data_IF_529152481850
#
_entry.id   IF_529152481850
#
_cell.length_a   1.000
_cell.length_b   1.000
_cell.length_c   1.000
_cell.angle_alpha   90.00
_cell.angle_beta   90.00
_cell.angle_gamma   90.00
#
_symmetry.space_group_name_H-M   'P 1'
#
loop_
_entity.id
_entity.type
_entity.pdbx_description
1 polymer ?
#
# COMPACT_ATOMS: atom_id res chain seq x y z
N UNK A 1 -1.30 4.53 -12.25
CA UNK A 1 -0.64 3.84 -13.06
C UNK A 1 -0.21 4.84 -14.60
N UNK A 2 0.62 4.98 -15.26
CA UNK A 2 1.70 5.58 -16.47
C UNK A 2 0.83 4.82 -17.85
N UNK A 3 1.18 5.15 -18.80
CA UNK A 3 0.75 4.70 -20.17
C UNK A 3 1.77 3.13 -20.07
N UNK A 4 3.12 4.01 -19.73
CA UNK A 4 4.27 3.13 -19.96
C UNK A 4 4.43 1.96 -18.68
N UNK A 5 3.83 2.34 -18.06
CA UNK A 5 3.55 0.55 -16.86
C UNK A 5 2.65 0.28 -17.28
N UNK A 6 1.57 0.62 -17.99
CA UNK A 6 0.71 -0.19 -18.39
C UNK A 6 1.18 -1.18 -19.65
N UNK A 7 2.21 -0.62 -20.44
CA UNK A 7 2.24 -1.23 -21.73
C UNK A 7 3.44 -2.52 -21.15
N UNK A 8 4.07 -2.48 -20.02
CA UNK A 8 5.08 -3.06 -19.86
C UNK A 8 4.41 -4.63 -19.34
N UNK A 9 3.17 -4.03 -18.36
CA UNK A 9 2.70 -4.62 -17.97
C UNK A 9 1.91 -5.68 -18.96
N UNK A 10 1.39 -5.18 -19.96
CA UNK A 10 0.44 -5.85 -21.12
C UNK A 10 1.07 -6.48 -21.93
N UNK A 11 2.41 -6.30 -22.67
CA UNK A 11 3.36 -6.64 -23.24
C UNK A 11 3.13 -5.93 -24.48
N UNK A 12 2.89 -4.51 -24.11
CA UNK A 12 2.06 -4.10 -25.56
C UNK A 12 3.07 -2.08 -25.99
N UNK A 13 2.60 -2.08 -26.93
CA UNK A 13 3.71 -0.85 -27.43
C UNK A 13 2.84 0.33 -26.31
N UNK A 14 4.11 1.22 -25.92
CA UNK A 14 3.41 2.68 -25.49
C UNK A 14 2.58 3.44 -26.20
N UNK A 15 2.37 3.15 -27.71
CA UNK A 15 1.12 3.83 -28.52
C UNK A 15 -0.53 3.31 -27.74
N UNK A 16 -0.25 1.90 -28.19
CA UNK A 16 -1.64 0.98 -27.61
C UNK A 16 -1.70 0.89 -25.87
N UNK A 17 -0.77 1.18 -25.45
CA UNK A 17 -1.04 1.68 -23.92
C UNK A 17 -2.18 2.93 -23.95
N UNK A 18 -1.31 4.13 -24.42
CA UNK A 18 -2.00 5.50 -24.68
C UNK A 18 -2.93 5.31 -25.11
N UNK A 19 -3.75 4.71 -25.96
CA UNK A 19 -5.03 4.27 -26.72
C UNK A 19 -6.05 3.40 -25.77
N UNK A 20 -5.78 2.54 -25.12
CA UNK A 20 -6.08 2.09 -23.93
C UNK A 20 -6.72 3.31 -22.78
N UNK A 21 -5.75 3.62 -22.26
CA UNK A 21 -5.64 4.91 -21.38
C UNK A 21 -6.58 5.83 -21.88
N UNK A 22 -6.46 6.65 -22.91
CA UNK A 22 -7.59 7.63 -23.62
C UNK A 22 -8.91 6.92 -23.51
N UNK A 23 -8.87 5.78 -24.16
CA UNK A 23 -10.29 5.01 -24.06
C UNK A 23 -10.93 4.67 -22.59
N UNK A 24 -10.36 4.59 -21.48
CA UNK A 24 -10.79 4.30 -20.19
C UNK A 24 -11.20 5.81 -20.01
N UNK A 25 -10.25 6.63 -19.63
CA UNK A 25 -10.94 8.24 -19.37
C UNK A 25 -12.10 8.85 -20.40
N UNK A 26 -12.14 8.32 -21.64
CA UNK A 26 -13.29 8.91 -22.22
C UNK A 26 -14.44 7.84 -21.65
N UNK A 27 -14.24 7.15 -21.11
CA UNK A 27 -15.58 5.92 -21.04
C UNK A 27 -15.54 6.78 -19.46
N UNK A 28 -15.11 6.64 -18.65
CA UNK A 28 -15.41 6.85 -17.10
C UNK A 28 -15.05 8.48 -16.84
N UNK A 29 -15.67 9.70 -17.82
CA UNK A 29 -15.07 10.90 -17.11
C UNK A 29 -14.68 11.68 -15.99
N UNK A 30 -15.80 10.80 -14.68
CA UNK A 30 -15.79 11.35 -13.67
C UNK A 30 -14.68 11.20 -12.87
N UNK A 31 -13.97 9.64 -13.31
CA UNK A 31 -12.34 9.22 -12.45
C UNK A 31 -11.52 10.43 -12.83
N UNK A 32 -11.45 11.04 -14.24
CA UNK A 32 -10.23 12.13 -14.45
C UNK A 32 -10.73 12.83 -13.61
N UNK A 33 -11.92 13.69 -13.49
CA UNK A 33 -12.52 14.57 -12.99
C UNK A 33 -11.89 14.50 -11.32
N UNK A 34 -12.33 13.25 -10.63
CA UNK A 34 -11.93 12.93 -9.39
C UNK A 34 -10.40 13.14 -9.29
N UNK A 35 -9.67 12.50 -10.49
CA UNK A 35 -7.98 12.64 -10.57
C UNK A 35 -7.97 14.12 -10.26
N UNK A 36 -8.30 14.78 -10.94
CA UNK A 36 -7.82 16.42 -11.36
C UNK A 36 -8.33 17.00 -10.18
N UNK A 37 -9.58 17.23 -9.37
CA UNK A 37 -9.42 17.59 -8.14
C UNK A 37 -9.27 17.44 -6.94
N UNK A 38 -8.08 16.34 -6.81
CA UNK A 38 -7.72 15.68 -5.63
C UNK A 38 -6.55 16.57 -5.89
N UNK A 39 -5.81 16.58 -7.13
CA UNK A 39 -4.37 17.15 -6.69
C UNK A 39 -4.93 18.35 -6.58
N UNK A 40 -6.03 18.98 -7.31
CA UNK A 40 -5.81 20.51 -6.99
C UNK A 40 -6.05 20.93 -5.60
N UNK A 41 -7.13 20.33 -4.96
CA UNK A 41 -7.19 20.62 -3.66
C UNK A 41 -5.50 19.79 -2.74
N UNK A 42 -5.09 19.01 -3.27
CA UNK A 42 -3.57 18.99 -2.41
C UNK A 42 -2.85 19.75 -2.56
N UNK A 43 -2.53 20.61 -3.65
CA UNK A 43 -1.97 21.96 -4.38
C UNK A 43 -2.78 23.32 -3.08
N UNK A 44 -3.93 23.23 -2.95
CA UNK A 44 -3.95 24.10 -2.36
C UNK A 44 -4.22 24.32 -0.36
N UNK A 45 -4.39 22.52 -0.11
CA UNK A 45 -4.52 22.67 1.96
C UNK A 45 -3.22 22.01 1.95
N UNK A 46 -2.53 21.19 1.39
CA UNK A 46 -1.08 20.59 1.51
C UNK A 46 -1.67 18.94 1.86
N UNK A 47 -3.12 18.28 2.15
CA UNK A 47 -3.55 16.94 2.57
C UNK A 47 -4.45 17.10 1.51
N UNK A 48 -5.05 15.73 1.88
CA UNK A 48 -5.86 14.99 1.11
C UNK A 48 -7.12 14.33 2.35
N UNK A 49 -8.23 14.25 1.79
CA UNK A 49 -9.35 13.99 2.71
C UNK A 49 -10.32 12.67 2.29
N UNK A 50 -10.37 11.98 2.78
CA UNK A 50 -11.51 10.88 2.77
C UNK A 50 -12.89 11.06 2.79
N UNK A 51 -13.58 10.62 2.29
CA UNK A 51 -15.50 10.62 2.73
C UNK A 51 -15.91 10.81 4.20
N UNK A 52 -15.07 10.62 5.32
CA UNK A 52 -15.46 10.77 6.26
C UNK A 52 -14.48 11.61 6.98
N UNK A 53 -13.81 12.57 6.86
CA UNK A 53 -12.87 13.73 6.98
C UNK A 53 -11.36 13.46 7.00
N UNK A 54 -11.34 11.62 7.40
CA UNK A 54 -10.01 11.88 7.45
C UNK A 54 -8.78 12.34 6.86
N UNK A 55 -7.83 13.57 7.06
CA UNK A 55 -6.93 13.97 6.76
C UNK A 55 -5.45 13.15 6.87
N UNK A 56 -5.30 12.94 5.27
CA UNK A 56 -3.85 12.69 5.15
C UNK A 56 -2.63 14.02 4.02
N UNK A 57 -2.01 14.28 5.49
CA UNK A 57 -0.61 14.90 5.14
C UNK A 57 0.03 14.55 3.45
N UNK A 58 0.37 15.36 2.59
CA UNK A 58 1.27 15.03 1.75
C UNK A 58 2.46 16.18 1.62
N UNK A 59 3.38 16.51 2.38
CA UNK A 59 4.33 17.38 2.71
C UNK A 59 4.88 17.30 1.26
N UNK A 60 5.61 16.02 0.94
CA UNK A 60 6.56 15.82 -0.02
C UNK A 60 5.83 16.52 -1.06
N UNK A 61 5.23 16.82 -1.83
CA UNK A 61 4.30 17.53 -2.77
C UNK A 61 4.97 18.56 -3.02
N UNK A 62 5.31 19.88 -2.12
CA UNK A 62 5.36 21.07 -1.74
C UNK A 62 7.34 21.25 -1.74
N UNK A 63 7.42 19.81 -1.67
CA UNK A 63 9.40 19.88 -1.54
C UNK A 63 9.76 20.96 -3.06
N UNK A 64 10.73 21.30 -3.03
CA UNK A 64 11.55 21.98 -4.31
C UNK A 64 12.24 20.74 -4.89
N UNK A 65 12.03 21.05 -6.65
CA UNK A 65 12.17 19.77 -6.84
C UNK A 65 14.50 19.22 -7.24
N UNK A 66 14.54 20.23 -6.68
CA UNK A 66 16.47 20.09 -6.33
C UNK A 66 16.40 21.18 -4.69
N UNK A 67 17.43 19.80 -3.85
CA UNK A 67 17.70 20.83 -2.88
C UNK A 67 19.00 20.69 -2.57
N UNK A 68 20.15 21.68 -2.26
CA UNK A 68 21.27 21.52 -1.63
C UNK A 68 21.33 21.59 -0.05
N UNK A 69 22.29 20.77 0.65
CA UNK A 69 22.96 20.91 1.85
C UNK A 69 24.13 20.97 2.05
N UNK A 70 25.02 21.46 3.23
CA UNK A 70 26.44 21.29 3.80
C UNK A 70 25.84 20.05 4.84
N UNK A 71 27.49 18.80 4.33
CA UNK A 71 27.33 17.60 4.74
C UNK A 71 27.60 17.65 6.90
N UNK A 72 28.44 18.95 6.58
CA UNK A 72 28.90 19.35 8.05
C UNK A 72 28.69 20.42 8.12
N UNK A 73 27.81 21.28 8.63
CA UNK A 73 27.26 22.44 9.08
C UNK A 73 27.92 22.88 9.99
N UNK A 74 28.25 22.20 10.95
CA UNK A 74 28.86 22.94 12.11
C UNK A 74 30.71 23.41 11.76
N UNK A 75 31.21 22.32 11.03
CA UNK A 75 32.32 22.19 10.76
C UNK A 75 32.90 22.94 9.38
N UNK A 76 31.54 23.46 8.91
CA UNK A 76 31.65 24.51 7.20
C UNK A 76 31.42 25.69 8.18
N UNK A 77 30.73 26.06 9.11
CA UNK A 77 30.57 27.15 10.40
C UNK A 77 31.70 27.36 10.42
N UNK A 78 32.47 26.56 11.43
CA UNK A 78 33.54 26.86 12.46
C UNK A 78 34.96 26.94 10.72
N UNK A 79 34.63 26.06 9.57
CA UNK A 79 35.64 26.84 8.82
C UNK A 79 35.67 28.53 8.18
N UNK A 80 34.58 28.74 8.16
CA UNK A 80 33.85 30.15 7.37
C UNK A 80 33.81 31.05 8.19
N UNK A 81 33.60 31.26 9.71
CA UNK A 81 33.71 31.71 10.63
C UNK A 81 34.47 33.00 10.36
N UNK A 82 33.66 34.15 10.26
CA UNK A 82 34.99 35.36 9.97
C UNK A 82 34.83 35.95 11.18
N UNK A 83 36.31 35.95 12.07
CA UNK A 83 36.93 36.36 13.53
C UNK A 83 36.93 38.02 13.75
N UNK A 84 36.99 38.76 12.66
CA UNK A 84 37.04 40.00 12.27
C UNK A 84 35.42 41.13 12.58
N UNK A 85 34.89 39.96 11.79
CA UNK A 85 33.22 40.55 12.09
C UNK A 85 32.50 40.15 13.03
N UNK A 86 33.14 39.14 13.65
CA UNK A 86 32.09 38.10 14.38
C UNK A 86 31.46 37.63 14.47
N UNK A 87 30.76 37.16 12.76
CA UNK A 87 29.72 36.35 12.42
C UNK A 87 30.16 35.58 11.22
N UNK A 88 29.15 34.19 10.35
CA UNK A 88 28.98 33.71 10.01
C UNK A 88 28.81 34.17 8.33
N UNK A 89 29.72 34.08 7.24
CA UNK A 89 29.24 34.21 6.05
C UNK A 89 28.51 33.21 5.74
N UNK A 90 27.28 33.50 5.85
CA UNK A 90 25.80 33.14 5.95
C UNK A 90 25.36 33.25 4.51
N UNK A 91 25.22 34.24 3.82
CA UNK A 91 24.93 34.69 2.76
C UNK A 91 25.98 34.39 1.05
N UNK A 92 27.12 34.34 1.57
CA UNK A 92 28.32 33.55 0.76
C UNK A 92 27.91 32.13 0.38
N UNK A 93 27.63 31.08 2.12
CA UNK A 93 27.18 30.09 1.69
C UNK A 93 25.67 29.46 1.26
N UNK A 94 24.79 30.41 1.01
CA UNK A 94 23.67 30.48 0.42
C UNK A 94 23.26 30.28 -1.09
N UNK A 95 24.57 31.34 -1.49
CA UNK A 95 25.01 31.58 -2.84
C UNK A 95 26.04 30.19 -3.49
N UNK A 96 26.66 29.47 -2.26
CA UNK A 96 27.16 28.24 -2.96
C UNK A 96 26.11 27.38 -3.37
N UNK A 97 25.31 26.90 -2.22
CA UNK A 97 24.49 26.08 -2.19
C UNK A 97 23.26 26.32 -3.64
N UNK A 98 22.86 27.87 -3.59
CA UNK A 98 21.75 27.80 -4.79
C UNK A 98 22.89 28.08 -6.05
N UNK A 99 23.96 27.58 -6.14
CA UNK A 99 24.83 27.71 -7.54
C UNK A 99 24.62 26.11 -7.89
N UNK A 100 24.69 25.40 -6.97
CA UNK A 100 24.44 23.37 -6.87
C UNK A 100 23.07 23.46 -7.46
N UNK A 101 21.96 24.35 -6.98
CA UNK A 101 20.58 24.14 -7.16
C UNK A 101 20.41 24.70 -8.80
N UNK A 102 21.05 25.75 -9.15
CA UNK A 102 20.78 26.04 -10.67
C UNK A 102 21.29 25.24 -11.35
N UNK A 103 23.10 24.72 -11.04
CA UNK A 103 23.40 23.87 -11.78
C UNK A 103 22.79 22.42 -12.32
N UNK A 104 21.86 21.93 -11.00
CA UNK A 104 20.94 20.13 -10.98
C UNK A 104 19.90 21.45 -11.81
N UNK A 105 19.34 22.29 -11.74
CA UNK A 105 18.15 22.72 -12.54
C UNK A 105 18.65 22.38 -14.13
N UNK A 106 19.58 22.39 -14.82
CA UNK A 106 20.13 22.53 -15.49
C UNK A 106 20.48 20.60 -16.63
N UNK A 107 20.44 20.26 -15.76
CA UNK A 107 20.64 18.36 -15.57
C UNK A 107 19.72 18.22 -17.08
N UNK A 108 19.92 16.95 -17.71
CA UNK A 108 19.02 16.83 -18.91
C UNK A 108 18.22 15.55 -18.68
N UNK A 109 19.00 14.66 -18.05
CA UNK A 109 19.05 13.22 -17.28
C UNK A 109 19.76 12.83 -15.92
N UNK A 110 19.31 12.00 -15.46
CA UNK A 110 19.40 11.51 -13.88
C UNK A 110 21.39 10.85 -13.68
N UNK A 111 21.66 10.78 -15.01
CA UNK A 111 22.86 10.23 -14.93
C UNK A 111 24.22 11.69 -14.88
N UNK A 112 23.32 12.28 -15.82
CA UNK A 112 24.01 14.02 -15.49
C UNK A 112 24.09 14.33 -14.08
N UNK A 113 22.47 14.60 -13.61
CA UNK A 113 22.62 14.51 -12.29
C UNK A 113 23.22 14.07 -11.31
N UNK A 114 22.90 12.35 -11.43
CA UNK A 114 24.10 11.66 -10.43
C UNK A 114 25.48 12.20 -10.83
N UNK A 115 26.27 12.46 -11.25
CA UNK A 115 27.64 13.16 -12.20
C UNK A 115 28.09 14.44 -10.97
N UNK A 116 26.57 15.25 -11.51
CA UNK A 116 26.69 16.51 -10.45
C UNK A 116 27.19 16.12 -8.88
N UNK A 117 25.94 15.02 -8.54
CA UNK A 117 25.53 14.57 -6.80
C UNK A 117 27.06 14.54 -6.57
N UNK A 118 28.02 13.83 -7.16
CA UNK A 118 29.35 13.45 -6.74
C UNK A 118 29.88 14.08 -6.62
N UNK A 119 29.98 15.02 -7.79
CA UNK A 119 31.25 16.52 -7.35
C UNK A 119 30.82 17.14 -6.30
N UNK A 120 29.45 17.58 -6.28
CA UNK A 120 28.89 18.19 -5.00
C UNK A 120 29.45 17.66 -3.75
N UNK A 121 29.06 16.40 -3.54
CA UNK A 121 29.91 15.02 -2.58
C UNK A 121 30.97 15.64 -2.08
N UNK A 122 32.01 15.58 -3.21
CA UNK A 122 33.49 15.91 -2.91
C UNK A 122 33.51 17.10 -2.23
N UNK A 123 32.58 18.35 -2.45
CA UNK A 123 32.74 19.30 -1.75
C UNK A 123 32.21 19.87 -0.53
N UNK A 124 31.66 18.36 0.04
CA UNK A 124 30.82 18.24 1.40
C UNK A 124 29.53 18.82 1.45
N UNK A 125 28.84 18.80 -0.20
CA UNK A 125 27.68 19.37 -0.01
C UNK A 125 26.70 18.01 -0.86
N UNK A 126 25.83 18.06 0.12
CA UNK A 126 24.29 16.99 -0.45
C UNK A 126 23.42 17.74 -1.60
N UNK A 127 23.41 17.20 -2.19
CA UNK A 127 22.40 17.23 -3.68
C UNK A 127 21.24 16.38 -3.66
N UNK A 128 20.21 17.11 -3.47
CA UNK A 128 19.02 15.92 -3.29
C UNK A 128 18.13 16.58 -4.83
N UNK A 129 17.59 15.72 -5.15
CA UNK A 129 16.70 15.83 -6.51
C UNK A 129 15.17 14.71 -5.59
N UNK A 130 13.92 15.77 -5.21
CA UNK A 130 12.92 15.53 -5.11
C UNK A 130 12.17 14.87 -6.26
N UNK A 131 11.98 15.12 -7.62
CA UNK A 131 11.11 15.20 -8.17
C UNK A 131 10.31 13.37 -8.00
N UNK A 132 11.37 12.29 -7.80
CA UNK A 132 10.45 11.41 -7.26
C UNK A 132 9.53 11.44 -6.14
N UNK A 133 9.54 11.99 -5.22
CA UNK A 133 9.05 12.12 -4.10
C UNK A 133 7.41 12.96 -4.27
N UNK A 134 8.13 13.99 -4.65
CA UNK A 134 6.73 14.64 -5.65
C UNK A 134 5.98 13.98 -6.63
N UNK A 135 5.95 13.28 -7.36
CA UNK A 135 5.13 12.52 -8.12
C UNK A 135 4.87 11.20 -7.58
N UNK A 136 5.60 10.70 -6.20
CA UNK A 136 4.95 9.82 -5.45
C UNK A 136 3.41 10.60 -4.82
N UNK A 137 3.95 11.59 -4.22
CA UNK A 137 2.98 12.24 -3.20
C UNK A 137 1.60 12.56 -4.55
N UNK A 138 1.85 13.24 -5.65
CA UNK A 138 0.70 13.25 -6.59
C UNK A 138 0.26 11.73 -6.89
N UNK A 139 0.67 10.66 -6.66
CA UNK A 139 0.22 9.60 -6.98
C UNK A 139 -0.62 8.67 -5.64
N UNK A 140 -0.38 9.30 -4.27
CA UNK A 140 -0.68 8.54 -3.13
C UNK A 140 -2.09 10.07 -3.31
N UNK A 141 -1.99 10.45 -3.76
CA UNK A 141 -3.26 11.74 -3.59
C UNK A 141 -4.89 11.45 -3.87
N UNK A 142 -5.03 10.45 -4.92
CA UNK A 142 -6.27 9.57 -5.26
C UNK A 142 -6.17 8.52 -4.28
N UNK A 143 -5.13 7.52 -4.28
CA UNK A 143 -5.19 6.35 -3.98
C UNK A 143 -5.36 6.63 -2.12
N UNK A 144 -4.60 7.78 -1.31
CA UNK A 144 -5.16 7.82 -0.08
C UNK A 144 -6.10 8.09 0.31
N UNK A 145 -7.50 8.62 -0.74
CA UNK A 145 -8.70 8.76 -0.78
C UNK A 145 -9.26 8.16 -0.55
N UNK A 146 -9.32 6.81 -1.82
CA UNK A 146 -9.88 5.77 -2.16
C UNK A 146 -9.53 4.92 -0.32
N UNK A 147 -8.29 4.48 -0.31
CA UNK A 147 -8.35 3.43 0.31
C UNK A 147 -8.46 3.96 1.81
N UNK A 148 -7.89 5.48 2.23
CA UNK A 148 -8.82 5.82 3.28
C UNK A 148 -9.95 5.74 3.75
N UNK A 149 -10.47 5.76 2.40
CA UNK A 149 -12.43 5.69 2.72
C UNK A 149 -12.80 4.47 2.97
N UNK A 150 -12.29 3.22 2.29
CA UNK A 150 -12.41 2.03 2.13
C UNK A 150 -12.41 1.51 4.08
N UNK A 151 -10.92 2.19 4.57
CA UNK A 151 -10.27 1.84 5.41
C UNK A 151 -11.09 2.52 7.11
N UNK A 152 -12.00 3.47 6.39
CA UNK A 152 -12.73 4.47 7.19
C UNK A 152 -14.65 3.56 7.39
N UNK A 153 -14.76 3.24 6.01
CA UNK A 153 -15.99 2.22 6.34
C UNK A 153 -15.36 1.02 7.34
N UNK A 154 -14.32 -0.17 6.84
CA UNK A 154 -13.99 -1.25 7.74
C UNK A 154 -14.04 -0.67 9.36
N UNK A 155 -13.51 1.10 9.65
CA UNK A 155 -13.52 1.36 11.17
C UNK A 155 -15.50 1.49 11.81
N UNK A 156 -15.80 2.10 10.51
CA UNK A 156 -17.66 2.35 11.11
C UNK A 156 -18.28 0.59 11.07
N UNK A 157 -17.87 -0.16 10.42
CA UNK A 157 -18.10 -1.05 10.59
C UNK A 157 -17.73 -1.92 11.88
N UNK A 158 -16.42 -2.23 12.19
CA UNK A 158 -16.46 -2.36 13.39
C UNK A 158 -16.99 -1.88 15.01
N UNK A 159 -17.18 -0.56 14.77
CA UNK A 159 -17.87 0.04 15.75
C UNK A 159 -19.18 -0.73 15.76
N UNK A 160 -19.95 -1.21 14.55
CA UNK A 160 -21.51 -1.35 14.52
C UNK A 160 -21.50 -3.00 15.38
N UNK A 161 -20.36 -3.56 14.30
CA UNK A 161 -20.56 -4.69 15.39
C UNK A 161 -19.59 -4.80 16.83
N UNK A 162 -18.92 -3.94 17.80
CA UNK A 162 -19.32 -3.94 18.62
C UNK A 162 -19.93 -3.62 19.60
N UNK A 163 -21.01 -3.14 19.28
CA UNK A 163 -22.20 -2.55 19.53
C UNK A 163 -23.00 -2.86 19.32
N UNK A 164 -23.24 -3.97 18.59
CA UNK A 164 -24.36 -5.19 18.15
C UNK A 164 -24.65 -5.99 19.54
N UNK A 165 -26.21 -5.62 19.88
CA UNK A 165 -26.44 -6.67 21.17
C UNK A 165 -26.81 -8.15 20.66
N UNK A 166 -26.66 -8.41 19.54
CA UNK A 166 -27.20 -9.42 18.71
C UNK A 166 -26.19 -10.50 18.55
N UNK A 167 -24.75 -9.82 18.05
CA UNK A 167 -23.05 -10.63 18.15
C UNK A 167 -23.09 -10.91 19.81
N UNK A 168 -23.31 -9.67 20.44
CA UNK A 168 -23.20 -10.03 22.21
C UNK A 168 -23.85 -10.74 22.83
N UNK A 169 -25.27 -11.37 22.71
CA UNK A 169 -25.58 -12.50 22.84
C UNK A 169 -25.22 -13.90 22.34
N UNK A 170 -25.06 -13.97 21.25
CA UNK A 170 -24.01 -15.32 20.88
C UNK A 170 -22.84 -15.08 21.06
N UNK A 171 -22.05 -14.39 22.39
CA UNK A 171 -20.76 -14.40 22.96
C UNK A 171 -19.63 -13.92 21.35
N UNK A 172 -20.15 -13.68 20.47
CA UNK A 172 -19.53 -13.32 19.06
C UNK A 172 -18.65 -11.84 19.74
N UNK A 173 -16.88 -11.86 19.69
CA UNK A 173 -16.14 -10.91 19.80
C UNK A 173 -15.14 -10.76 18.37
N UNK A 174 -15.00 -9.38 18.39
CA UNK A 174 -14.07 -8.94 17.29
C UNK A 174 -12.56 -9.49 18.34
N UNK A 175 -11.65 -10.13 17.15
CA UNK A 175 -10.32 -10.49 17.52
C UNK A 175 -9.59 -9.76 17.11
N UNK A 176 -10.17 -9.82 15.37
CA UNK A 176 -8.29 -9.22 14.48
C UNK A 176 -9.15 -8.35 13.69
N UNK A 177 -8.21 -7.70 12.56
CA UNK A 177 -8.76 -6.87 11.21
C UNK A 177 -7.59 -7.04 10.27
N UNK A 178 -7.85 -7.58 9.42
CA UNK A 178 -6.46 -7.25 8.02
C UNK A 178 -6.89 -6.92 6.78
N UNK A 179 -6.58 -5.59 6.45
CA UNK A 179 -6.98 -4.74 5.42
C UNK A 179 -8.46 -4.40 5.50
N UNK A 180 -9.46 -5.38 4.91
CA UNK A 180 -10.75 -5.03 4.71
C UNK A 180 -11.50 -6.11 5.58
N UNK A 181 -10.92 -7.18 5.69
CA UNK A 181 -12.04 -8.31 6.41
C UNK A 181 -11.43 -8.38 8.18
N UNK A 182 -12.36 -8.38 8.72
CA UNK A 182 -13.14 -8.48 10.02
C UNK A 182 -13.34 -9.98 10.55
N UNK A 183 -12.48 -10.30 11.52
CA UNK A 183 -12.78 -11.63 12.37
C UNK A 183 -12.69 -11.44 13.41
N UNK A 184 -14.03 -12.15 13.88
CA UNK A 184 -14.94 -13.09 15.28
C UNK A 184 -14.17 -14.12 15.55
N UNK A 185 -14.46 -14.37 16.92
CA UNK A 185 -14.51 -15.49 17.63
C UNK A 185 -15.98 -15.64 18.65
N UNK A 186 -16.60 -16.84 18.07
CA UNK A 186 -17.63 -17.21 18.78
C UNK A 186 -18.01 -18.81 19.31
N UNK A 187 -18.38 -18.76 20.39
CA UNK A 187 -19.18 -20.33 20.09
C UNK A 187 -19.83 -20.68 19.26
N UNK A 188 -18.97 -22.29 18.68
CA UNK A 188 -19.41 -22.51 17.64
C UNK A 188 -20.86 -23.29 17.08
N UNK A 189 -21.93 -23.71 18.66
CA UNK A 189 -23.10 -23.18 18.21
C UNK A 189 -23.58 -21.94 17.65
N UNK A 190 -23.20 -20.81 17.69
CA UNK A 190 -23.63 -19.88 17.07
C UNK A 190 -22.97 -19.52 15.66
N UNK A 191 -21.87 -19.80 15.08
CA UNK A 191 -20.83 -19.84 14.40
C UNK A 191 -22.21 -19.49 12.56
N UNK A 192 -22.81 -19.98 12.46
CA UNK A 192 -23.81 -20.35 11.46
C UNK A 192 -24.99 -19.00 11.59
N UNK A 193 -25.46 -18.39 12.50
CA UNK A 193 -25.97 -17.43 12.87
C UNK A 193 -25.25 -16.05 12.67
N UNK A 194 -23.85 -15.76 13.67
CA UNK A 194 -22.93 -14.88 13.21
C UNK A 194 -22.44 -15.20 11.76
N UNK A 195 -22.54 -15.83 11.30
CA UNK A 195 -21.80 -15.42 9.95
C UNK A 195 -23.03 -15.34 8.84
N UNK A 196 -24.23 -15.16 9.10
CA UNK A 196 -25.31 -13.99 8.58
C UNK A 196 -25.23 -12.93 9.05
N UNK A 197 -25.28 -12.82 10.07
CA UNK A 197 -25.35 -11.90 10.80
C UNK A 197 -24.29 -10.37 10.25
N UNK A 198 -22.73 -11.22 10.91
CA UNK A 198 -21.73 -9.63 10.44
C UNK A 198 -22.09 -9.68 9.00
N UNK A 199 -22.04 -9.86 7.76
CA UNK A 199 -21.90 -9.34 6.52
C UNK A 199 -23.24 -7.92 6.47
N UNK A 200 -24.50 -8.44 6.97
CA UNK A 200 -25.45 -7.43 7.23
C UNK A 200 -25.12 -6.33 8.05
N UNK A 201 -24.65 -6.50 9.10
CA UNK A 201 -23.70 -5.21 9.83
C UNK A 201 -22.78 -4.42 8.94
N UNK A 202 -21.79 -5.58 8.34
CA UNK A 202 -21.02 -4.58 7.89
C UNK A 202 -21.39 -3.92 6.74
N UNK A 203 -22.34 -4.41 5.68
CA UNK A 203 -23.17 -4.06 4.47
C UNK A 203 -24.20 -2.34 5.32
N UNK A 204 -24.71 -2.66 6.38
CA UNK A 204 -25.70 -1.57 7.17
C UNK A 204 -24.31 -0.16 7.29
N UNK A 205 -23.22 -0.73 7.92
CA UNK A 205 -22.52 0.54 7.74
C UNK A 205 -22.38 1.18 6.96
N UNK A 206 -21.69 0.55 5.90
CA UNK A 206 -21.92 1.36 4.80
C UNK A 206 -22.80 2.00 3.96
N UNK A 207 -23.68 1.52 3.98
CA UNK A 207 -25.16 2.06 2.98
C UNK A 207 -25.59 3.13 3.33
N UNK A 208 -25.48 4.45 4.56
CA UNK A 208 -25.34 5.37 4.11
C UNK A 208 -24.09 6.24 3.17
N UNK A 209 -23.21 5.46 3.02
CA UNK A 209 -22.01 6.41 2.71
C UNK A 209 -21.88 6.34 1.05
N UNK A 210 -22.34 5.11 0.48
CA UNK A 210 -22.00 4.16 -0.79
C UNK A 210 -23.21 3.76 -1.09
N UNK A 211 -23.14 4.08 -2.35
CA UNK A 211 -24.72 4.36 -3.09
C UNK A 211 -24.54 3.04 -4.62
N UNK A 212 -23.84 2.34 -4.35
CA UNK A 212 -23.50 0.87 -4.85
C UNK A 212 -23.64 -0.22 -4.51
N UNK A 213 -24.13 -1.24 -4.88
CA UNK A 213 -24.01 -2.32 -4.19
C UNK A 213 -22.67 -2.75 -3.29
N UNK A 214 -23.05 -3.05 -2.07
CA UNK A 214 -21.60 -4.06 -0.98
C UNK A 214 -22.12 -5.32 -1.08
N UNK A 215 -20.91 -5.77 -0.96
CA UNK A 215 -20.82 -7.39 -0.84
C UNK A 215 -19.93 -7.79 0.70
N UNK A 216 -20.52 -8.87 0.97
CA UNK A 216 -19.74 -9.16 2.13
C UNK A 216 -19.52 -10.70 1.99
N UNK A 217 -18.46 -11.24 1.75
CA UNK A 217 -18.79 -13.12 2.17
C UNK A 217 -17.91 -13.50 3.16
N UNK A 218 -18.76 -14.07 4.00
CA UNK A 218 -18.39 -14.55 5.63
C UNK A 218 -17.72 -15.86 4.80
N UNK A 219 -16.93 -16.48 5.50
CA UNK A 219 -16.07 -17.73 6.16
C UNK A 219 -16.48 -17.86 7.34
N UNK A 220 -16.91 -19.58 7.46
CA UNK A 220 -16.78 -20.02 8.96
C UNK A 220 -15.36 -21.14 9.10
N UNK A 221 -14.54 -20.89 9.76
CA UNK A 221 -13.62 -21.65 10.00
C UNK A 221 -13.30 -22.10 11.45
N UNK A 222 -12.20 -23.48 11.27
CA UNK A 222 -12.20 -23.77 13.13
C UNK A 222 -11.60 -23.18 13.65
N UNK A 223 -10.08 -22.30 12.94
CA UNK A 223 -9.25 -21.46 12.71
C UNK A 223 -8.39 -20.87 12.27
N UNK A 224 -7.80 -19.84 12.27
CA UNK A 224 -7.65 -18.60 11.44
C UNK A 224 -6.53 -19.57 10.31
N UNK A 225 -6.55 -19.23 9.21
CA UNK A 225 -5.82 -19.65 7.89
C UNK A 225 -5.80 -21.03 7.40
N UNK A 226 -6.82 -21.97 8.39
CA UNK A 226 -6.85 -23.10 7.58
C UNK A 226 -6.84 -23.38 5.91
N UNK A 227 -7.73 -22.38 5.09
CA UNK A 227 -7.48 -22.20 4.00
C UNK A 227 -6.48 -22.55 3.38
N UNK A 228 -5.74 -21.09 3.69
CA UNK A 228 -4.16 -21.03 2.90
C UNK A 228 -3.42 -21.97 3.43
N UNK A 229 -3.90 -22.95 4.29
CA UNK A 229 -2.47 -24.03 4.55
C UNK A 229 -3.35 -25.09 3.13
N UNK A 230 -4.50 -25.16 3.49
CA UNK A 230 -4.90 -26.14 2.75
C UNK A 230 -4.59 -25.71 0.82
N UNK A 231 -4.90 -24.55 0.89
CA UNK A 231 -4.38 -24.21 -0.64
C UNK A 231 -2.58 -24.62 -0.99
N UNK A 232 -1.89 -24.37 -0.15
CA UNK A 232 -0.70 -24.53 0.14
C UNK A 232 -0.46 -25.69 -0.19
N UNK A 233 -0.95 -26.67 0.32
CA UNK A 233 -0.40 -28.21 0.47
C UNK A 233 -0.72 -28.79 -0.37
N UNK A 234 -2.16 -28.58 -0.80
CA UNK A 234 -2.53 -28.91 -2.38
C UNK A 234 -1.67 -28.58 -3.36
N UNK A 235 -1.49 -27.08 -3.53
CA UNK A 235 -0.76 -26.46 -4.60
C UNK A 235 1.16 -27.41 -4.77
N UNK A 236 1.65 -27.15 -3.62
CA UNK A 236 3.35 -27.66 -3.25
C UNK A 236 2.78 -29.47 -3.60
N UNK A 237 1.55 -30.51 -3.38
CA UNK A 237 1.86 -31.54 -4.07
C UNK A 237 1.82 -31.63 -5.24
N UNK A 238 0.75 -30.90 -5.92
CA UNK A 238 0.57 -30.51 -7.45
C UNK A 238 1.98 -30.62 -7.86
N UNK A 239 2.54 -29.78 -7.55
CA UNK A 239 3.98 -29.03 -7.97
C UNK A 239 5.07 -30.42 -7.86
N UNK A 240 5.16 -31.06 -6.86
CA UNK A 240 5.81 -32.31 -6.62
C UNK A 240 5.45 -33.49 -7.98
N UNK A 241 4.01 -33.70 -7.85
CA UNK A 241 3.79 -35.03 -9.16
C UNK A 241 3.98 -34.13 -10.70
N UNK A 242 4.20 -32.89 -10.46
CA UNK A 242 4.42 -32.47 -12.06
C UNK A 242 5.69 -32.00 -12.68
N UNK A 243 6.66 -32.54 -11.21
CA UNK A 243 8.01 -32.58 -11.68
C UNK A 243 8.37 -34.26 -11.03
N UNK A 244 7.81 -35.15 -11.49
CA UNK A 244 7.88 -36.38 -11.84
C UNK A 244 7.59 -37.03 -10.50
N UNK A 245 7.45 -36.69 -9.29
CA UNK A 245 7.58 -37.54 -8.24
C UNK A 245 6.34 -38.80 -7.85
N UNK A 246 6.95 -39.70 -7.62
CA UNK A 246 5.33 -40.47 -7.49
C UNK A 246 5.00 -40.42 -6.20
N UNK A 247 3.80 -40.84 -6.19
CA UNK A 247 2.76 -40.07 -4.85
C UNK A 247 3.06 -40.15 -3.72
N UNK A 248 3.82 -41.36 -3.58
CA UNK A 248 4.10 -41.73 -1.70
C UNK A 248 5.43 -40.94 -1.71
N UNK A 249 6.37 -40.60 -2.76
CA UNK A 249 7.60 -39.65 -2.32
C UNK A 249 6.56 -38.55 -2.04
N UNK A 250 6.26 -37.65 -3.44
CA UNK A 250 5.30 -36.59 -3.12
C UNK A 250 4.91 -36.15 -1.83
N UNK A 251 4.46 -37.51 -0.72
CA UNK A 251 3.58 -37.28 0.49
C UNK A 251 4.76 -37.12 1.62
N UNK A 252 5.46 -38.30 1.41
CA UNK A 252 6.44 -38.04 2.80
C UNK A 252 7.26 -37.06 2.52
N UNK A 253 7.29 -36.21 1.35
CA UNK A 253 8.44 -35.20 1.12
C UNK A 253 7.38 -33.79 1.55
N UNK A 254 6.07 -33.80 1.16
CA UNK A 254 5.07 -32.74 1.81
C UNK A 254 4.58 -32.96 3.65
N UNK A 255 5.19 -34.17 4.11
CA UNK A 255 5.18 -33.93 5.25
C UNK A 255 6.30 -33.92 5.95
N UNK A 256 7.54 -33.83 5.19
CA UNK A 256 9.11 -33.19 5.52
C UNK A 256 8.53 -31.66 5.80
N UNK A 257 7.96 -31.32 5.18
CA UNK A 257 8.24 -29.82 5.09
C UNK A 257 7.15 -29.31 6.11
N UNK A 258 6.06 -29.95 6.38
CA UNK A 258 4.94 -29.14 7.01
C UNK A 258 4.88 -30.18 8.83
N UNK A 259 5.69 -30.71 9.33
CA UNK A 259 6.02 -31.03 10.23
C UNK A 259 4.61 -30.54 11.66
N UNK A 260 4.43 -29.27 11.20
CA UNK A 260 3.08 -28.66 11.99
C UNK A 260 2.06 -29.53 11.92
N UNK A 261 1.43 -29.68 11.01
CA UNK A 261 0.67 -30.83 10.41
C UNK A 261 0.28 -31.91 10.57
N UNK A 262 -0.89 -32.46 11.22
CA UNK A 262 -1.10 -34.42 11.04
C UNK A 262 -1.00 -34.77 9.91
N UNK A 263 -0.23 -35.77 9.80
CA UNK A 263 -0.08 -36.77 8.42
C UNK A 263 -1.49 -37.07 8.10
N UNK A 264 -2.19 -36.97 8.83
CA UNK A 264 -3.79 -37.88 8.37
C UNK A 264 -4.40 -36.64 7.87
N UNK A 265 -4.86 -35.56 8.10
CA UNK A 265 -5.15 -33.98 7.58
C UNK A 265 -4.92 -33.85 6.48
N UNK A 266 -3.14 -33.61 6.46
CA UNK A 266 -2.61 -33.69 5.17
C UNK A 266 -3.08 -34.69 3.84
N UNK A 267 -2.85 -36.14 4.37
CA UNK A 267 -3.35 -37.29 3.56
C UNK A 267 -4.87 -36.99 3.34
N UNK A 268 -5.99 -36.61 3.73
CA UNK A 268 -7.26 -36.18 3.57
C UNK A 268 -7.47 -35.28 2.77
N UNK A 269 -6.94 -33.77 2.96
CA UNK A 269 -6.87 -32.92 1.91
C UNK A 269 -6.54 -33.21 0.79
N UNK A 270 -5.29 -34.09 0.50
CA UNK A 270 -4.84 -33.94 -0.91
C UNK A 270 -5.83 -35.23 -1.69
N UNK A 271 -6.27 -36.41 -0.77
CA UNK A 271 -7.42 -37.64 -1.30
C UNK A 271 -8.78 -37.09 -1.53
N UNK A 272 -9.42 -36.48 -0.56
CA UNK A 272 -10.79 -36.41 -0.23
C UNK A 272 -10.48 -35.11 -0.52
N UNK A 273 -10.25 -34.00 -1.10
CA UNK A 273 -10.31 -32.59 -1.21
C UNK A 273 -11.20 -32.20 0.17
N UNK A 274 -11.09 -32.25 1.48
CA UNK A 274 -11.31 -32.22 2.50
C UNK A 274 -10.62 -30.65 3.23
N UNK A 275 -11.49 -29.85 3.75
CA UNK A 275 -10.27 -28.48 4.47
C UNK A 275 -9.12 -29.80 5.16
N UNK A 276 -8.30 -29.01 5.57
CA UNK A 276 -7.23 -29.32 6.79
C UNK A 276 -8.11 -29.26 8.17
N UNK A 277 -8.62 -30.30 8.78
CA UNK A 277 -8.99 -30.13 9.89
C UNK A 277 -8.17 -31.04 11.00
N UNK A 278 -8.25 -29.51 11.78
CA UNK A 278 -6.64 -29.87 12.98
C UNK A 278 -7.42 -30.41 14.57
#
# INVERSE_FOLDING_TARGET
MSPNTLAKRLGKTNQEAQEIFDSFFKSFPKVEELIKNSKEFLRTHGYVEDWAGRRRHLTDYFLNPYEAAYKNEEELIAKTFNPILGCENRPLMDNVLASWIARAKMTKNNKEFEQLAKEANEKGIILTANSGRIAQSERQCLNSRIQGGAGSLTKLAMIQIHDSEELKERNARLVMTIHDEVMLECPALYADEVSELLPKIMIDAAAPYITVGMKCDPAVESRWAVGEYTVAVQSEFEKYISKGLEREEAFKKLYSNHPELPEEAIYRTITEGIDLEF
#
